data_IF_263277485655
#
_entry.id   IF_263277485655
#
_cell.length_a   1.000
_cell.length_b   1.000
_cell.length_c   1.000
_cell.angle_alpha   90.00
_cell.angle_beta   90.00
_cell.angle_gamma   90.00
#
_symmetry.space_group_name_H-M   'P 1'
#
loop_
_entity.id
_entity.type
_entity.pdbx_description
1 polymer ?
#
# COMPACT_ATOMS: atom_id res chain seq x y z
N UNK A 1 33.36 15.83 25.00
CA UNK A 1 32.13 16.04 26.05
C UNK A 1 30.75 16.29 24.84
N UNK A 2 29.84 15.40 24.57
CA UNK A 2 28.60 15.12 23.39
C UNK A 2 28.00 16.95 23.94
N UNK A 3 27.49 16.91 22.49
CA UNK A 3 26.66 18.48 23.20
C UNK A 3 25.57 17.83 23.25
N UNK A 4 24.52 18.80 24.02
CA UNK A 4 23.25 18.26 24.32
C UNK A 4 22.37 18.15 23.52
N UNK A 5 22.00 16.47 23.08
CA UNK A 5 20.90 16.19 22.21
C UNK A 5 19.77 17.37 22.29
N UNK A 6 19.44 18.19 21.48
CA UNK A 6 18.01 18.84 21.36
C UNK A 6 17.32 17.79 21.67
N UNK A 7 16.04 18.09 22.10
CA UNK A 7 15.04 17.55 22.06
C UNK A 7 13.98 17.94 20.75
N UNK A 8 14.23 18.15 19.34
CA UNK A 8 13.87 18.52 18.41
C UNK A 8 12.39 18.33 18.28
N UNK A 9 11.22 19.12 19.20
CA UNK A 9 10.18 19.10 18.81
C UNK A 9 9.84 19.31 17.48
N UNK A 10 9.19 18.03 16.98
CA UNK A 10 8.66 18.09 15.56
C UNK A 10 7.90 19.49 14.99
N UNK A 11 8.07 20.28 14.15
CA UNK A 11 7.21 21.18 14.30
C UNK A 11 5.78 21.52 13.66
N UNK A 12 5.02 21.38 14.45
CA UNK A 12 3.52 21.09 14.13
C UNK A 12 2.65 20.68 12.60
N UNK A 13 3.50 21.75 11.67
CA UNK A 13 3.78 21.90 10.00
C UNK A 13 3.94 20.98 9.84
N UNK A 14 5.29 20.00 10.10
CA UNK A 14 5.36 18.80 9.46
C UNK A 14 4.47 17.58 9.74
N UNK A 15 3.91 17.53 10.54
CA UNK A 15 2.76 16.64 11.54
C UNK A 15 1.28 17.31 10.38
N UNK A 16 1.03 17.89 9.94
CA UNK A 16 -0.11 18.60 9.01
C UNK A 16 0.31 18.66 7.76
N UNK A 17 1.38 18.61 7.31
CA UNK A 17 1.97 18.07 5.78
C UNK A 17 1.79 16.34 5.59
N UNK A 18 2.43 15.96 6.30
CA UNK A 18 2.12 14.33 6.69
C UNK A 18 0.63 13.77 6.45
N UNK A 19 0.39 14.34 7.16
CA UNK A 19 -1.38 14.14 7.56
C UNK A 19 -2.18 14.57 6.45
N UNK A 20 -2.13 15.86 5.79
CA UNK A 20 -2.70 16.25 4.58
C UNK A 20 -2.39 15.22 3.40
N UNK A 21 -0.82 14.86 3.30
CA UNK A 21 -0.52 13.94 2.24
C UNK A 21 -0.82 12.53 3.02
N UNK A 22 -1.22 12.22 3.92
CA UNK A 22 -2.09 10.45 3.87
C UNK A 22 -3.36 10.90 3.87
N UNK A 23 -4.29 11.82 3.90
CA UNK A 23 -5.69 12.36 3.53
C UNK A 23 -5.89 12.33 2.12
N UNK A 24 -4.77 13.10 1.45
CA UNK A 24 -5.24 13.35 -0.05
C UNK A 24 -4.86 12.01 -0.39
N UNK A 25 -3.68 10.92 -0.06
CA UNK A 25 -3.89 9.48 -0.50
C UNK A 25 -5.00 8.92 -0.45
N UNK A 26 -5.62 8.74 0.32
CA UNK A 26 -6.76 8.32 0.64
C UNK A 26 -8.32 8.76 0.15
N UNK A 27 -8.65 9.84 -0.02
CA UNK A 27 -9.24 10.51 -0.79
C UNK A 27 -9.79 9.71 -2.14
N UNK A 28 -11.15 9.43 -2.40
CA UNK A 28 -11.92 8.99 -3.68
C UNK A 28 -11.15 7.65 -4.31
N UNK A 29 -11.26 7.41 -2.70
CA UNK A 29 -10.97 5.27 -2.68
C UNK A 29 -11.79 4.53 -3.16
N UNK A 30 -12.63 5.04 -2.63
CA UNK A 30 -13.71 3.76 -3.30
C UNK A 30 -14.76 4.51 -4.68
N UNK A 31 -14.19 5.48 -5.69
CA UNK A 31 -14.26 5.72 -6.46
C UNK A 31 -13.66 5.40 -7.26
N UNK A 32 -14.53 5.31 -8.81
CA UNK A 32 -14.06 4.30 -9.81
C UNK A 32 -13.27 5.57 -10.79
N UNK A 33 -13.35 7.09 -10.13
CA UNK A 33 -12.37 8.22 -10.74
C UNK A 33 -11.19 7.89 -10.45
N UNK A 34 -10.62 7.02 -8.98
CA UNK A 34 -9.60 6.75 -8.63
C UNK A 34 -9.18 6.09 -10.06
N UNK A 35 -8.10 6.21 -10.99
CA UNK A 35 -7.64 5.09 -11.89
C UNK A 35 -7.99 3.79 -11.75
N UNK A 36 -9.60 3.13 -11.94
CA UNK A 36 -9.43 2.02 -12.18
C UNK A 36 -8.55 1.36 -13.55
N UNK A 37 -7.01 0.41 -12.95
CA UNK A 37 -6.46 -0.23 -13.61
C UNK A 37 -7.40 -1.29 -14.37
N UNK A 38 -7.19 -1.79 -15.78
CA UNK A 38 -7.67 -3.26 -16.01
C UNK A 38 -7.87 -3.89 -15.83
N UNK A 39 -6.51 -4.35 -15.07
CA UNK A 39 -5.83 -5.29 -14.20
C UNK A 39 -6.43 -5.43 -12.40
N UNK A 40 -6.79 -4.27 -12.03
CA UNK A 40 -7.83 -4.60 -11.03
C UNK A 40 -9.33 -4.77 -10.83
N UNK A 41 -9.60 -4.87 -12.12
CA UNK A 41 -11.21 -5.45 -12.33
C UNK A 41 -11.51 -6.70 -12.76
N UNK A 42 -10.13 -7.38 -12.79
CA UNK A 42 -9.31 -8.63 -13.46
C UNK A 42 -9.52 -9.69 -12.16
N UNK A 43 -8.70 -8.59 -11.35
CA UNK A 43 -8.34 -9.53 -9.98
C UNK A 43 -9.96 -9.59 -9.03
N UNK A 44 -10.22 -8.50 -9.44
CA UNK A 44 -11.75 -8.64 -8.49
C UNK A 44 -11.98 -9.65 -8.77
N UNK A 45 -12.55 -10.15 -10.34
CA UNK A 45 -13.04 -10.88 -10.75
C UNK A 45 -12.59 -12.60 -9.93
N UNK A 46 -11.08 -12.61 -10.54
CA UNK A 46 -11.05 -13.96 -9.99
C UNK A 46 -10.98 -14.01 -8.52
N UNK A 47 -10.44 -12.78 -7.39
CA UNK A 47 -10.86 -13.01 -5.82
C UNK A 47 -12.49 -13.10 -5.42
N UNK A 48 -13.52 -12.56 -6.33
CA UNK A 48 -15.18 -13.12 -6.10
C UNK A 48 -14.95 -14.95 -7.00
N UNK A 49 -14.41 -14.94 -7.58
CA UNK A 49 -14.92 -16.59 -8.18
C UNK A 49 -14.16 -17.15 -7.04
N UNK A 50 -12.78 -17.16 -6.88
CA UNK A 50 -12.07 -17.50 -5.99
C UNK A 50 -12.96 -18.22 -4.68
N UNK A 51 -13.48 -16.87 -4.03
CA UNK A 51 -14.30 -16.99 -2.61
C UNK A 51 -15.35 -18.23 -2.54
N UNK A 52 -15.91 -17.91 -3.97
CA UNK A 52 -17.64 -18.57 -4.07
C UNK A 52 -17.34 -19.68 -4.64
N UNK A 53 -16.00 -20.11 -5.29
CA UNK A 53 -15.59 -21.61 -5.71
C UNK A 53 -15.65 -22.56 -4.53
N UNK A 54 -14.51 -21.65 -3.41
CA UNK A 54 -13.53 -22.44 -2.66
C UNK A 54 -12.67 -23.17 -3.18
N UNK A 55 -12.57 -22.91 -4.33
CA UNK A 55 -11.29 -23.19 -4.55
C UNK A 55 -10.08 -22.37 -4.60
N UNK A 56 -9.43 -22.53 -3.04
CA UNK A 56 -8.19 -21.77 -3.39
C UNK A 56 -6.82 -21.36 -4.03
N UNK A 57 -6.70 -23.14 -4.31
CA UNK A 57 -5.46 -23.36 -5.22
C UNK A 57 -5.82 -24.90 -6.73
N UNK A 58 -5.46 -24.22 -7.42
CA UNK A 58 -5.01 -23.16 -7.70
C UNK A 58 -6.27 -22.12 -8.34
N UNK A 59 -5.94 -20.72 -8.10
CA UNK A 59 -7.10 -19.26 -8.39
C UNK A 59 -7.67 -20.09 -9.84
N UNK A 60 -9.13 -20.03 -9.89
CA UNK A 60 -9.41 -20.02 -11.23
C UNK A 60 -9.88 -18.85 -11.75
N UNK A 61 -10.14 -18.76 -13.25
CA UNK A 61 -10.83 -17.47 -14.25
C UNK A 61 -11.14 -17.96 -15.25
N UNK A 62 -12.95 -17.42 -15.54
CA UNK A 62 -13.82 -18.14 -16.49
C UNK A 62 -13.44 -17.97 -17.54
N UNK A 63 -12.26 -16.79 -18.15
CA UNK A 63 -11.18 -17.17 -18.88
C UNK A 63 -10.43 -18.37 -19.58
N UNK A 64 -11.09 -18.81 -20.34
CA UNK A 64 -10.67 -19.81 -20.84
C UNK A 64 -9.23 -19.44 -21.48
N UNK A 65 -7.95 -20.21 -21.50
CA UNK A 65 -6.83 -20.06 -21.19
C UNK A 65 -6.02 -19.02 -20.70
N UNK A 66 -6.49 -18.59 -19.99
CA UNK A 66 -6.09 -17.66 -19.06
C UNK A 66 -5.58 -18.27 -18.20
N UNK A 67 -4.11 -18.58 -18.02
CA UNK A 67 -3.16 -18.67 -17.09
C UNK A 67 -3.36 -17.59 -15.59
N UNK A 68 -3.84 -17.77 -14.48
CA UNK A 68 -3.43 -16.87 -13.58
C UNK A 68 -2.03 -17.05 -13.07
N UNK A 69 -0.91 -15.80 -13.47
CA UNK A 69 0.49 -16.08 -12.72
C UNK A 69 0.48 -15.20 -11.81
N UNK A 70 -0.71 -14.79 -11.05
CA UNK A 70 -0.10 -13.61 -10.04
C UNK A 70 -0.12 -14.61 -8.16
N UNK A 71 0.60 -13.94 -7.57
CA UNK A 71 0.78 -14.61 -6.35
C UNK A 71 -0.49 -15.07 -5.24
N UNK A 72 -0.85 -16.32 -5.11
CA UNK A 72 -2.58 -16.36 -4.47
C UNK A 72 -2.70 -15.22 -3.34
N UNK A 73 -1.67 -14.91 -2.52
CA UNK A 73 -1.83 -13.96 -1.64
C UNK A 73 -2.70 -12.50 -1.71
N UNK A 74 -2.47 -12.08 -2.61
CA UNK A 74 -3.25 -10.79 -3.62
C UNK A 74 -4.44 -11.16 -2.97
N UNK A 75 -4.96 -12.00 -3.97
CA UNK A 75 -6.29 -12.92 -3.88
C UNK A 75 -7.04 -12.67 -2.18
N UNK A 76 -6.13 -13.63 -1.48
CA UNK A 76 -6.29 -14.11 -0.04
C UNK A 76 -6.80 -12.74 0.56
N UNK A 77 -5.61 -11.65 0.87
CA UNK A 77 -6.08 -10.76 1.69
C UNK A 77 -7.03 -10.12 1.32
N UNK A 78 -7.64 -9.74 -0.61
CA UNK A 78 -9.00 -9.06 -0.69
C UNK A 78 -10.12 -9.76 -0.35
N UNK A 79 -10.25 -11.11 -0.24
CA UNK A 79 -11.11 -11.80 0.33
C UNK A 79 -11.40 -11.38 1.74
N UNK A 80 -10.27 -11.29 2.42
CA UNK A 80 -10.09 -11.41 4.19
C UNK A 80 -10.65 -9.98 4.16
N UNK A 81 -10.44 -9.14 3.40
CA UNK A 81 -10.50 -7.32 3.80
C UNK A 81 -12.24 -7.16 3.44
N UNK A 82 -12.49 -8.04 2.52
CA UNK A 82 -14.14 -7.73 2.00
C UNK A 82 -14.84 -8.76 3.05
N UNK A 83 -14.57 -9.39 4.04
CA UNK A 83 -15.32 -10.15 4.76
C UNK A 83 -15.46 -11.12 4.52
N UNK A 84 -14.69 -12.23 3.83
CA UNK A 84 -14.40 -13.26 3.56
C UNK A 84 -15.72 -13.67 2.22
N UNK A 85 -15.61 -12.39 1.20
CA UNK A 85 -16.73 -12.37 0.17
C UNK A 85 -17.85 -12.30 0.43
N UNK A 86 -18.50 -11.10 1.87
CA UNK A 86 -19.58 -10.57 2.39
C UNK A 86 -19.71 -9.14 1.32
N UNK A 87 -18.45 -8.46 1.28
CA UNK A 87 -18.26 -7.23 0.71
C UNK A 87 -17.24 -7.05 -0.28
N UNK A 88 -18.09 -6.83 -1.04
CA UNK A 88 -17.00 -6.67 -2.65
C UNK A 88 -17.21 -5.13 -2.62
N UNK A 89 -16.85 -3.89 -1.89
CA UNK A 89 -16.70 -2.42 -1.88
C UNK A 89 -15.47 -2.59 -2.85
N UNK A 90 -15.14 -1.16 -3.50
CA UNK A 90 -13.61 -0.72 -3.41
C UNK A 90 -12.99 -0.51 -2.36
N UNK A 91 -13.09 -0.25 -1.38
CA UNK A 91 -12.82 0.52 -0.41
C UNK A 91 -12.28 -0.81 0.45
N UNK A 92 -12.81 -2.08 0.53
CA UNK A 92 -12.48 -2.85 1.49
C UNK A 92 -11.41 -3.70 0.47
N UNK A 93 -11.75 -3.90 -0.99
CA UNK A 93 -10.44 -4.46 -1.56
C UNK A 93 -9.15 -3.73 -2.08
N UNK A 94 -9.54 -2.59 -1.85
CA UNK A 94 -8.25 -1.63 -1.78
C UNK A 94 -7.38 -1.73 -0.38
N UNK A 95 -7.95 -1.56 0.73
CA UNK A 95 -7.48 -1.95 1.86
C UNK A 95 -6.44 -2.55 2.41
N UNK A 96 -5.66 -3.67 1.94
CA UNK A 96 -4.57 -4.32 1.72
C UNK A 96 -3.50 -3.64 1.05
N UNK A 97 -3.62 -2.89 -0.11
CA UNK A 97 -2.74 -1.80 -0.83
C UNK A 97 -2.51 -0.77 -0.15
N UNK A 98 -3.07 -0.32 0.28
CA UNK A 98 -3.21 0.95 1.69
C UNK A 98 -2.73 0.83 2.60
N UNK A 99 -2.55 -0.53 3.51
CA UNK A 99 -1.81 -1.02 4.35
C UNK A 99 -0.26 -0.67 3.72
N UNK A 100 -0.22 -1.58 2.78
CA UNK A 100 0.96 -1.59 2.78
C UNK A 100 2.13 -0.82 2.25
N UNK A 101 1.64 0.20 1.43
CA UNK A 101 1.95 1.98 1.44
C UNK A 101 2.18 2.37 2.84
N UNK A 102 1.50 2.51 3.57
CA UNK A 102 1.40 3.52 4.85
C UNK A 102 2.39 2.45 5.45
N UNK A 103 2.53 1.44 5.79
CA UNK A 103 3.85 0.42 6.37
C UNK A 103 5.11 0.75 5.93
N UNK A 104 5.20 0.78 4.47
CA UNK A 104 6.17 1.26 3.68
C UNK A 104 6.61 2.57 4.04
N UNK A 105 5.83 3.89 3.89
CA UNK A 105 5.80 4.98 3.95
C UNK A 105 6.66 5.48 6.05
N UNK A 106 6.26 4.59 6.68
CA UNK A 106 6.71 4.36 8.10
C UNK A 106 7.95 3.90 7.81
N UNK A 107 8.20 2.60 7.04
CA UNK A 107 9.85 2.16 7.45
C UNK A 107 10.68 3.40 6.64
N UNK A 108 10.38 4.05 5.53
CA UNK A 108 10.71 4.39 4.86
C UNK A 108 11.21 6.66 5.91
N UNK A 109 10.25 6.98 6.12
CA UNK A 109 10.65 7.66 7.38
C UNK A 109 11.24 7.08 8.50
N UNK A 110 10.98 6.04 9.17
CA UNK A 110 12.41 5.61 10.31
C UNK A 110 13.93 5.72 9.40
N UNK A 111 14.23 4.77 8.53
CA UNK A 111 15.20 4.90 8.14
C UNK A 111 15.85 6.72 7.64
N UNK A 112 14.74 7.67 7.45
CA UNK A 112 15.30 8.80 6.49
C UNK A 112 15.59 8.83 8.02
N UNK A 113 15.00 9.11 9.12
CA UNK A 113 15.03 9.97 10.46
C UNK A 113 16.55 9.35 10.60
N UNK A 114 16.80 7.77 11.06
CA UNK A 114 17.97 7.03 11.53
C UNK A 114 19.36 7.31 11.04
N UNK A 115 19.19 8.03 9.57
CA UNK A 115 20.66 8.43 8.71
C UNK A 115 20.81 9.37 9.14
N UNK A 116 19.85 10.52 9.13
CA UNK A 116 19.69 11.78 8.97
C UNK A 116 19.87 12.33 10.21
N UNK A 117 19.39 11.68 11.18
CA UNK A 117 19.08 12.55 12.64
C UNK A 117 17.81 13.25 12.58
N UNK A 118 17.47 13.62 11.73
CA UNK A 118 16.47 14.66 11.84
C UNK A 118 15.04 14.35 11.27
N UNK A 119 13.91 14.64 12.37
CA UNK A 119 12.70 14.63 12.21
C UNK A 119 12.84 14.83 10.66
N UNK A 120 12.64 16.32 10.12
CA UNK A 120 12.02 17.09 8.47
C UNK A 120 12.42 16.31 7.48
N UNK A 121 13.59 15.41 7.58
CA UNK A 121 14.08 14.38 6.87
C UNK A 121 12.95 13.17 6.83
N UNK A 122 12.51 12.55 7.57
CA UNK A 122 11.22 11.66 7.84
C UNK A 122 10.33 12.28 7.45
N UNK A 123 9.89 13.01 7.30
CA UNK A 123 8.61 13.74 7.10
C UNK A 123 8.42 14.22 5.92
N UNK A 124 9.85 14.23 5.01
CA UNK A 124 10.06 14.81 3.78
C UNK A 124 9.61 13.51 3.12
N UNK A 125 10.36 12.52 3.48
CA UNK A 125 10.54 11.06 2.52
C UNK A 125 8.84 10.40 2.32
N UNK A 126 8.09 10.57 3.93
CA UNK A 126 7.02 10.38 4.02
C UNK A 126 5.59 10.91 3.04
N UNK A 127 6.08 12.16 2.97
CA UNK A 127 5.33 13.63 1.95
C UNK A 127 5.70 13.12 0.40
N UNK A 128 6.74 12.54 0.28
CA UNK A 128 7.06 12.58 -1.19
C UNK A 128 7.07 11.22 -1.32
N UNK A 129 7.27 10.27 -0.71
CA UNK A 129 6.96 8.96 -1.36
C UNK A 129 5.14 8.86 -1.08
N UNK A 130 4.61 9.22 -0.31
CA UNK A 130 3.24 9.00 -0.62
C UNK A 130 2.33 9.98 -1.69
N UNK A 131 2.80 10.79 -2.76
CA UNK A 131 2.48 11.59 -3.66
C UNK A 131 3.60 11.39 -4.56
N UNK A 132 4.26 10.60 -4.51
CA UNK A 132 4.67 10.41 -5.49
C UNK A 132 4.08 9.48 -6.77
N UNK A 133 4.36 9.53 -7.90
CA UNK A 133 3.38 9.73 -8.62
C UNK A 133 2.43 8.15 -9.07
N UNK A 134 3.87 7.45 -9.51
CA UNK A 134 3.57 5.81 -9.47
C UNK A 134 2.63 5.40 -7.68
N UNK A 135 3.18 5.77 -7.06
CA UNK A 135 3.00 5.30 -5.55
C UNK A 135 1.07 5.97 -5.66
N UNK A 136 0.94 7.04 -5.65
CA UNK A 136 0.02 7.46 -6.03
C UNK A 136 -0.96 7.09 -6.64
N UNK A 137 -0.64 6.53 -7.80
CA UNK A 137 -1.56 6.10 -9.19
C UNK A 137 -2.26 4.47 -8.59
N UNK A 138 -0.60 3.98 -8.22
CA UNK A 138 -0.32 2.17 -8.39
C UNK A 138 -0.63 1.91 -6.96
N UNK A 139 -0.08 2.63 -5.92
CA UNK A 139 -0.17 1.42 -4.34
C UNK A 139 -1.58 2.23 -4.09
N UNK A 140 -2.94 3.12 -4.36
CA UNK A 140 -3.90 3.22 -3.94
C UNK A 140 -4.96 1.90 -4.46
N UNK A 141 -4.72 1.26 -5.40
CA UNK A 141 -5.42 0.21 -6.45
C UNK A 141 -5.35 -0.87 -5.87
N UNK A 142 -5.96 -1.74 -6.20
CA UNK A 142 -6.29 -3.33 -5.97
C UNK A 142 -5.24 -4.02 -7.07
N UNK A 143 -3.87 -3.94 -6.88
CA UNK A 143 -2.85 -4.23 -7.15
C UNK A 143 -1.55 -4.86 -6.75
N UNK A 144 -0.93 -5.64 -7.48
CA UNK A 144 0.60 -6.57 -7.21
C UNK A 144 1.54 -5.05 -6.65
N UNK A 145 1.38 -4.00 -7.18
CA UNK A 145 2.38 -3.02 -7.01
C UNK A 145 2.81 -2.19 -5.60
N UNK A 146 1.77 -2.44 -4.47
CA UNK A 146 2.11 -2.16 -3.68
C UNK A 146 2.28 -2.93 -2.30
N UNK A 147 2.39 -4.26 -2.21
CA UNK A 147 2.84 -5.80 -1.87
C UNK A 147 4.32 -5.43 -2.46
N UNK A 148 4.44 -5.40 -3.93
CA UNK A 148 5.23 -5.75 -4.19
C UNK A 148 6.70 -5.09 -3.82
N UNK A 149 6.39 -3.70 -3.96
CA UNK A 149 6.85 -2.16 -3.14
C UNK A 149 7.40 -2.70 -1.83
N UNK A 150 6.28 -3.15 -1.00
CA UNK A 150 6.85 -3.23 0.75
C UNK A 150 7.76 -5.09 0.58
N UNK A 151 7.44 -5.37 -0.30
CA UNK A 151 8.64 -7.07 0.32
C UNK A 151 9.94 -6.89 -0.42
N UNK A 152 9.70 -6.06 -1.62
CA UNK A 152 11.30 -5.53 -2.13
C UNK A 152 11.58 -4.71 -1.58
N UNK A 153 11.15 -3.37 -0.79
CA UNK A 153 12.09 -2.66 0.09
C UNK A 153 12.72 -3.18 1.33
N UNK A 154 11.80 -4.12 2.36
CA UNK A 154 11.85 -4.78 3.24
C UNK A 154 13.07 -5.05 3.47
N UNK A 155 14.02 -6.03 2.74
CA UNK A 155 14.90 -6.56 2.97
C UNK A 155 16.28 -5.34 2.55
N UNK A 156 16.29 -4.40 1.63
CA UNK A 156 16.77 -3.41 1.30
C UNK A 156 17.03 -2.89 2.28
N UNK A 157 15.82 -1.95 2.97
CA UNK A 157 16.13 -1.66 3.97
C UNK A 157 16.54 -1.54 5.35
N UNK A 158 16.49 -3.14 5.40
CA UNK A 158 17.02 -4.18 6.20
C UNK A 158 18.32 -3.97 6.45
N UNK A 159 19.38 -4.41 5.35
CA UNK A 159 20.60 -4.45 4.61
C UNK A 159 21.14 -2.78 5.39
N UNK A 160 20.77 -1.49 5.52
CA UNK A 160 20.85 -0.95 5.98
C UNK A 160 20.77 -0.43 7.86
N UNK A 161 20.34 -1.12 8.07
CA UNK A 161 20.33 -1.59 9.85
C UNK A 161 21.92 -1.82 10.46
#
# INVERSE_FOLDING_TARGET
MMPPRSTIAVPWLWLVLVSAAALLYVLGLGSFYAPTNGDEMVYIHIARMTAESGHWLPLQSEIVDTRNTKPPLLFWQAIAAGNWGHNWSLVALRLPSIAYTFVTTGLLAFFAHRISGQWRTACVAAVLYLLFFSTFRYGRVYLTSAPETFWLALPMLWMLW
#
